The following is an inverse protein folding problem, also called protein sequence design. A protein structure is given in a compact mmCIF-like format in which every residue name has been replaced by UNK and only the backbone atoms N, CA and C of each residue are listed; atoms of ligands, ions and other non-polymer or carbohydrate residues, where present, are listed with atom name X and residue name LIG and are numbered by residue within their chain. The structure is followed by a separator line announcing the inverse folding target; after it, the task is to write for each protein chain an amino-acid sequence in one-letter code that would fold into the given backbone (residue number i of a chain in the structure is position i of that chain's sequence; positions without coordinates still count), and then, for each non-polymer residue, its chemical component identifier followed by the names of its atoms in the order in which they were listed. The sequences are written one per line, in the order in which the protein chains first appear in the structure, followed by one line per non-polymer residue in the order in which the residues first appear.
data_IF_812447609960
#
_entry.id   IF_812447609960
#
_cell.length_a   1.000
_cell.length_b   1.000
_cell.length_c   1.000
_cell.angle_alpha   90.00
_cell.angle_beta   90.00
_cell.angle_gamma   90.00
#
_symmetry.space_group_name_H-M   'P 1'
#
loop_
_entity.id
_entity.type
_entity.pdbx_description
1 polymer ?
#
# COMPACT_ATOMS: atom_id res chain seq x y z
N UNK A 1 -9.92 12.81 11.64
CA UNK A 1 -8.94 12.02 10.63
C UNK A 1 -8.09 12.71 9.87
N UNK A 2 -7.08 12.41 9.59
CA UNK A 2 -6.16 13.17 9.14
C UNK A 2 -5.72 12.87 7.32
N UNK A 3 -5.59 13.86 6.70
CA UNK A 3 -5.50 13.80 5.34
C UNK A 3 -3.95 14.18 4.70
N UNK A 4 -3.42 12.92 3.92
CA UNK A 4 -1.75 13.23 3.74
C UNK A 4 -1.98 12.98 1.91
N UNK A 5 -2.03 14.54 1.33
CA UNK A 5 -1.70 14.24 -0.01
C UNK A 5 -0.26 13.16 -0.57
N UNK A 6 -0.44 12.27 -1.79
CA UNK A 6 0.71 11.91 -2.14
C UNK A 6 0.83 11.86 -3.71
N UNK A 7 2.16 11.94 -3.91
CA UNK A 7 2.42 12.14 -5.38
C UNK A 7 1.10 11.47 -6.23
N UNK A 8 0.94 9.83 -6.09
CA UNK A 8 -0.03 9.17 -6.51
C UNK A 8 -1.32 9.04 -6.21
N UNK A 9 -1.44 10.35 -5.30
CA UNK A 9 -3.24 10.29 -4.80
C UNK A 9 -3.66 10.84 -3.49
N UNK A 10 -3.84 10.10 -2.63
CA UNK A 10 -4.06 10.66 -1.41
C UNK A 10 -3.64 9.56 -0.15
N UNK A 11 -3.81 9.70 0.97
CA UNK A 11 -3.54 9.10 2.09
C UNK A 11 -4.55 9.43 3.12
N UNK A 12 -5.62 8.52 3.93
CA UNK A 12 -6.26 9.57 4.92
C UNK A 12 -6.35 8.30 6.17
N UNK A 13 -5.68 9.07 7.51
CA UNK A 13 -5.54 8.19 8.73
C UNK A 13 -6.91 8.11 9.43
N UNK A 14 -7.49 6.68 8.89
CA UNK A 14 -8.87 6.94 9.87
C UNK A 14 -8.82 6.71 11.05
N UNK A 15 -7.55 5.98 11.78
CA UNK A 15 -7.99 5.69 13.26
C UNK A 15 -6.01 5.57 13.23
N UNK A 16 -5.32 5.43 14.24
CA UNK A 16 -3.65 5.67 14.62
C UNK A 16 -3.78 5.63 16.05
N UNK A 17 -3.87 4.39 16.92
CA UNK A 17 -3.40 4.05 18.22
C UNK A 17 -2.56 3.08 18.73
N UNK A 18 -2.04 2.58 19.91
CA UNK A 18 -1.17 2.22 20.22
C UNK A 18 -1.22 0.91 19.28
N UNK A 19 -2.07 0.22 18.68
CA UNK A 19 -2.16 -1.29 18.67
C UNK A 19 -2.50 -1.61 17.19
N UNK A 20 -2.98 -0.48 16.60
CA UNK A 20 -3.01 -0.66 14.93
C UNK A 20 -3.79 1.14 14.47
N UNK A 21 -3.36 0.49 12.89
CA UNK A 21 -3.49 2.21 12.11
C UNK A 21 -4.26 1.01 10.99
N UNK A 22 -5.46 2.76 10.85
CA UNK A 22 -6.54 1.78 10.26
C UNK A 22 -6.31 3.33 8.92
N UNK A 23 -6.25 3.32 7.66
CA UNK A 23 -6.13 3.79 6.20
C UNK A 23 -7.13 3.86 5.33
N UNK A 24 -7.43 4.98 4.62
CA UNK A 24 -8.49 4.63 3.27
C UNK A 24 -7.31 5.56 2.44
N UNK A 25 -6.30 4.69 1.10
CA UNK A 25 -5.71 5.32 0.54
C UNK A 25 -6.65 5.17 -1.00
N UNK A 26 -6.34 6.79 -1.80
CA UNK A 26 -6.58 6.88 -3.24
C UNK A 26 -5.78 6.86 -4.03
N UNK A 27 -5.75 6.01 -4.88
CA UNK A 27 -4.61 5.94 -5.95
C UNK A 27 -5.31 6.00 -7.43
N UNK A 28 -4.63 7.26 -7.88
CA UNK A 28 -4.96 7.86 -9.47
C UNK A 28 -4.74 6.57 -10.19
N UNK A 29 -5.59 6.46 -11.42
CA UNK A 29 -5.24 5.23 -12.24
C UNK A 29 -4.06 5.81 -13.34
N UNK A 30 -2.43 4.79 -13.42
CA UNK A 30 -1.57 4.82 -13.60
C UNK A 30 -0.56 5.12 -12.92
N UNK A 31 -1.14 5.51 -11.72
CA UNK A 31 0.27 5.94 -10.60
C UNK A 31 0.31 4.64 -9.71
N UNK A 32 1.46 4.88 -9.44
CA UNK A 32 2.29 3.66 -8.14
C UNK A 32 2.77 4.37 -6.93
N UNK A 33 2.82 3.75 -5.64
CA UNK A 33 3.22 3.78 -4.59
C UNK A 33 4.90 3.64 -4.65
N UNK A 34 5.98 3.53 -4.33
CA UNK A 34 7.12 2.81 -4.20
C UNK A 34 7.27 1.60 -4.22
N UNK A 35 8.40 0.82 -4.60
CA UNK A 35 8.32 -0.38 -4.34
C UNK A 35 9.29 -0.44 -2.99
N UNK A 36 9.24 -0.83 -2.11
CA UNK A 36 9.25 -0.77 -0.61
C UNK A 36 8.98 -2.35 0.26
N UNK A 37 9.32 -1.74 1.22
CA UNK A 37 9.43 -3.16 2.38
C UNK A 37 8.94 -2.50 3.54
N UNK A 38 8.29 -3.44 4.40
CA UNK A 38 8.57 -2.69 5.96
C UNK A 38 9.16 -3.80 6.86
N UNK A 39 9.95 -3.08 8.15
CA UNK A 39 10.72 -4.11 8.75
C UNK A 39 9.97 -4.94 9.92
N UNK A 40 9.11 -4.26 10.14
CA UNK A 40 8.33 -4.60 11.70
C UNK A 40 7.03 -4.62 11.32
N UNK A 41 6.59 -3.73 10.59
CA UNK A 41 4.70 -3.41 9.92
C UNK A 41 4.38 -4.55 9.03
N UNK A 42 3.20 -5.01 9.87
CA UNK A 42 2.78 -6.06 8.60
C UNK A 42 1.26 -5.46 8.76
N UNK A 43 0.68 -5.30 7.60
CA UNK A 43 -0.47 -4.99 6.94
C UNK A 43 -1.22 -5.75 6.28
N UNK A 44 -2.80 -5.12 5.80
CA UNK A 44 -3.83 -6.43 5.08
C UNK A 44 -3.95 -5.25 4.44
N UNK A 45 -4.07 -5.08 2.88
CA UNK A 45 -4.72 -4.60 2.06
C UNK A 45 -6.37 -4.93 1.49
N UNK A 46 -7.29 -3.99 1.19
CA UNK A 46 -8.25 -4.60 1.17
C UNK A 46 -9.21 -3.82 -0.26
N UNK A 47 -9.20 -3.78 -1.05
CA UNK A 47 -9.48 -3.44 -2.29
C UNK A 47 -11.52 -2.79 -2.13
N UNK A 48 -11.34 -1.94 -1.84
CA UNK A 48 -13.04 -0.93 -2.27
C UNK A 48 -13.19 -1.15 -3.32
N UNK A 49 -12.57 -0.43 -4.03
CA UNK A 49 -12.87 0.18 -5.71
C UNK A 49 -11.94 0.06 -6.65
N UNK A 50 -12.37 -0.25 -7.68
CA UNK A 50 -10.75 0.20 -8.68
C UNK A 50 -10.65 -1.66 -8.63
N UNK A 51 -9.65 -1.55 -9.23
CA UNK A 51 -7.99 -2.65 -9.42
C UNK A 51 -6.83 -1.95 -9.41
N UNK A 52 -6.03 -2.80 -8.62
CA UNK A 52 -4.73 -2.50 -8.26
C UNK A 52 -3.82 -3.72 -8.72
N UNK A 53 -3.14 -3.63 -9.77
CA UNK A 53 -1.90 -4.91 -10.08
C UNK A 53 -1.03 -4.67 -8.96
N UNK A 54 -0.62 -5.39 -7.67
CA UNK A 54 0.09 -5.46 -6.85
C UNK A 54 1.17 -6.47 -6.85
N UNK A 55 2.76 -5.88 -6.87
CA UNK A 55 3.83 -6.21 -7.01
C UNK A 55 4.39 -6.84 -5.80
N UNK A 56 4.69 -8.36 -5.43
CA UNK A 56 4.75 -8.66 -4.24
C UNK A 56 5.81 -9.98 -4.23
N UNK A 57 6.53 -10.01 -3.40
CA UNK A 57 7.81 -10.86 -3.24
C UNK A 57 8.57 -10.93 -2.07
N UNK A 58 9.53 -11.99 -1.83
CA UNK A 58 9.93 -12.21 0.13
C UNK A 58 11.80 -11.82 -0.94
N UNK A 59 11.89 -11.39 -2.15
CA UNK A 59 13.32 -11.45 -2.94
C UNK A 59 12.95 -10.38 -3.50
N UNK A 60 13.55 -9.43 -4.26
CA UNK A 60 13.93 -8.38 -5.41
C UNK A 60 13.75 -9.04 -6.82
N UNK A 61 14.33 -10.10 -6.58
CA UNK A 61 14.37 -11.27 -7.90
C UNK A 61 13.33 -11.40 -8.22
N UNK A 62 12.61 -11.95 -7.34
CA UNK A 62 11.21 -13.30 -7.60
C UNK A 62 10.29 -12.33 -6.84
N UNK A 63 10.10 -11.46 -7.83
CA UNK A 63 8.63 -10.66 -7.38
C UNK A 63 7.46 -10.91 -8.41
N UNK A 64 6.02 -11.26 -8.02
CA UNK A 64 4.66 -11.68 -8.86
C UNK A 64 3.40 -10.66 -8.64
N UNK A 65 3.00 -10.37 -9.69
CA UNK A 65 2.23 -9.79 -10.06
C UNK A 65 0.68 -10.24 -10.12
N UNK A 66 -0.16 -9.54 -9.58
CA UNK A 66 -1.48 -10.07 -9.19
C UNK A 66 -2.22 -9.18 -9.48
N UNK A 67 -3.65 -8.92 -10.08
CA UNK A 67 -4.67 -7.86 -10.00
C UNK A 67 -5.71 -8.54 -8.86
N UNK A 68 -5.78 -7.02 -8.09
CA UNK A 68 -6.85 -7.21 -7.07
C UNK A 68 -8.02 -6.54 -7.64
N UNK A 69 -9.19 -6.53 -7.33
CA UNK A 69 -10.20 -5.54 -7.55
C UNK A 69 -11.24 -5.50 -6.45
N UNK A 70 -12.25 -4.87 -6.35
CA UNK A 70 -13.20 -4.75 -5.57
C UNK A 70 -13.58 -5.78 -4.45
N UNK A 71 -13.40 -5.92 -2.97
CA UNK A 71 -13.42 -7.20 -2.35
C UNK A 71 -12.77 -8.00 -2.19
N UNK A 72 -11.48 -7.88 -2.90
CA UNK A 72 -10.05 -8.67 -2.68
C UNK A 72 -9.53 -8.16 -1.65
N UNK A 73 -8.66 -8.76 -0.75
CA UNK A 73 -7.49 -8.58 0.12
C UNK A 73 -6.36 -9.26 -0.03
N UNK A 74 -5.43 -8.73 0.56
CA UNK A 74 -3.58 -9.36 0.25
C UNK A 74 -3.30 -8.79 2.20
N UNK A 75 -3.20 -9.99 2.40
CA UNK A 75 -1.55 -9.43 4.11
C UNK A 75 -0.38 -9.62 3.50
N UNK A 76 0.23 -8.75 3.90
CA UNK A 76 1.61 -7.97 3.49
C UNK A 76 3.00 -8.22 5.28
N UNK A 77 3.21 -9.56 4.86
CA UNK A 77 4.13 -9.40 6.38
C UNK A 77 5.59 -8.76 6.12
N UNK A 78 6.03 -8.73 7.39
CA UNK A 78 7.34 -7.53 7.62
C UNK A 78 8.07 -8.32 6.63
N UNK A 79 9.11 -7.47 5.74
CA UNK A 79 10.18 -8.28 4.98
C UNK A 79 9.70 -7.99 3.62
N UNK A 80 8.57 -8.41 3.56
CA UNK A 80 7.67 -8.44 1.82
C UNK A 80 7.92 -7.17 1.23
N UNK A 81 8.17 -7.28 -0.35
CA UNK A 81 8.56 -6.39 -0.98
C UNK A 81 7.18 -6.10 -1.58
N UNK A 82 7.19 -5.23 -2.10
CA UNK A 82 5.38 -4.91 -2.42
C UNK A 82 5.68 -3.04 -3.05
N UNK A 83 4.33 -3.11 -3.98
CA UNK A 83 4.38 -2.02 -4.75
C UNK A 83 2.67 -2.13 -5.21
N UNK A 84 2.00 -0.75 -4.82
CA UNK A 84 0.60 -1.10 -5.49
C UNK A 84 0.78 -0.01 -6.52
N UNK A 85 -0.12 -0.32 -8.06
CA UNK A 85 -0.24 0.52 -9.23
C UNK A 85 -1.59 0.39 -9.49
N UNK A 86 -2.33 1.60 -9.17
CA UNK A 86 -3.30 1.51 -9.80
C UNK A 86 -3.53 1.59 -11.02
N UNK A 87 -4.26 0.39 -11.82
CA UNK A 87 -5.30 -0.06 -13.42
C UNK A 87 -6.21 1.27 -13.60
N UNK A 88 -6.71 1.29 -12.70
CA UNK A 88 -8.13 2.46 -12.51
C UNK A 88 -8.01 3.00 -11.24
N UNK A 89 -8.88 4.34 -11.56
CA UNK A 89 -8.69 5.32 -10.19
C UNK A 89 -9.66 3.86 -9.31
N UNK A 90 -8.60 4.01 -8.21
CA UNK A 90 -8.92 2.67 -6.75
C UNK A 90 -9.06 3.30 -5.53
N UNK A 91 -9.82 3.05 -4.71
CA UNK A 91 -9.68 3.09 -3.31
C UNK A 91 -9.54 2.13 -2.64
N UNK A 92 -8.79 2.02 -1.53
CA UNK A 92 -8.18 1.02 -1.14
C UNK A 92 -7.81 0.96 0.56
N UNK A 93 -8.15 0.04 1.41
CA UNK A 93 -8.30 0.05 2.94
C UNK A 93 -6.95 -0.58 3.46
N UNK A 94 -6.03 0.05 4.10
CA UNK A 94 -5.36 -0.94 5.13
C UNK A 94 -5.14 -0.36 6.33
N UNK A 95 -5.00 -1.76 7.02
CA UNK A 95 -5.34 -2.16 8.19
C UNK A 95 -3.88 -2.35 8.55
N UNK A 96 -3.02 -1.72 9.98
CA UNK A 96 -1.49 -2.23 9.82
C UNK A 96 -1.13 -2.48 11.44
N UNK A 97 -0.29 -2.65 11.89
CA UNK A 97 0.23 -2.43 13.44
C UNK A 97 0.64 -0.97 13.21
N UNK A 98 1.28 0.07 14.26
CA UNK A 98 1.14 0.78 14.48
C UNK A 98 2.03 1.48 14.01
N UNK A 99 3.24 0.98 13.09
CA UNK A 99 4.50 1.45 12.47
C UNK A 99 4.97 2.33 11.90
N UNK A 100 4.16 3.85 11.61
CA UNK A 100 3.31 4.84 10.70
C UNK A 100 5.01 4.84 9.72
N UNK A 101 6.03 5.20 10.25
CA UNK A 101 7.14 5.57 9.96
C UNK A 101 8.30 4.26 8.66
N UNK A 102 7.85 3.24 9.50
CA UNK A 102 8.43 1.81 8.92
C UNK A 102 8.67 1.64 7.23
N UNK A 103 8.99 2.19 6.49
CA UNK A 103 9.11 1.94 5.32
C UNK A 103 10.44 2.42 4.79
N UNK A 104 11.14 1.19 3.97
CA UNK A 104 12.03 1.34 3.32
C UNK A 104 11.96 1.25 1.40
N UNK A 105 11.99 2.85 1.07
CA UNK A 105 11.97 2.88 -0.31
C UNK A 105 12.91 2.24 -1.08
N UNK A 106 12.44 0.82 -2.35
CA UNK A 106 13.83 0.24 -3.05
C UNK A 106 13.80 1.24 -4.41
N UNK A 107 12.55 1.62 -5.36
CA UNK A 107 12.59 2.47 -6.43
C UNK A 107 11.10 2.95 -6.25
N UNK A 108 11.55 4.33 -6.46
CA UNK A 108 10.22 5.66 -6.23
C UNK A 108 10.41 6.48 -7.48
N UNK A 109 9.10 6.23 -8.40
CA UNK A 109 9.16 6.94 -9.21
C UNK A 109 9.21 8.76 -9.28
N UNK A 110 8.49 9.15 -8.14
CA UNK A 110 8.30 10.51 -7.91
C UNK A 110 9.18 11.15 -7.02
N UNK A 111 10.60 10.68 -7.32
CA UNK A 111 12.17 11.29 -6.36
C UNK A 111 11.72 12.12 -4.45
N UNK A 112 11.01 11.54 -4.24
CA UNK A 112 10.82 11.46 -2.62
C UNK A 112 12.34 11.14 -2.00
#
# INVERSE_FOLDING_TARGET
MKFIKKPWGAEEIIEHNEHYVVKRLIMKKGHRCSLQYHEKKKETIFVISGSLNITSGNDSNNLNQKVYSSGDSLTLNPGQIHRMEAIEDSIYLEASTPELDDVIRLKDDYKR
#
